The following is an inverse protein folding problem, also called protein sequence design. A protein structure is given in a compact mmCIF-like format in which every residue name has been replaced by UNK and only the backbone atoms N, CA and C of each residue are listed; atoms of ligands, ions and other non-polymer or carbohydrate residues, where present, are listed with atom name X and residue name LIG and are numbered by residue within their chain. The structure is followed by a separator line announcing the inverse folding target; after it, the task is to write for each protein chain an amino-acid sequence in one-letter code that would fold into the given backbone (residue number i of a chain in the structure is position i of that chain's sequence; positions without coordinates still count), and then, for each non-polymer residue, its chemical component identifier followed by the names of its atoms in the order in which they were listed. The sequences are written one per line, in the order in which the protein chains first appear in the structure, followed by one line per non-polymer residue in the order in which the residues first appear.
data_IF_621206928138
#
_entry.id   IF_621206928138
#
_cell.length_a   1.000
_cell.length_b   1.000
_cell.length_c   1.000
_cell.angle_alpha   90.00
_cell.angle_beta   90.00
_cell.angle_gamma   90.00
#
_symmetry.space_group_name_H-M   'P 1'
#
loop_
_entity.id
_entity.type
_entity.pdbx_description
1 polymer ?
#
# COMPACT_ATOMS: atom_id res chain seq x y z
N UNK A 1 18.20 27.39 9.25
CA UNK A 1 17.73 27.15 8.16
C UNK A 1 16.54 27.47 7.39
N UNK A 2 16.58 28.27 6.35
CA UNK A 2 15.06 28.57 5.51
C UNK A 2 14.88 27.66 5.68
N UNK A 3 13.10 26.75 5.71
CA UNK A 3 12.28 26.02 5.42
C UNK A 3 12.60 26.18 3.67
N UNK A 4 12.21 24.56 3.12
CA UNK A 4 11.90 24.74 1.84
C UNK A 4 10.66 25.61 1.42
N UNK A 5 10.93 26.29 0.25
CA UNK A 5 9.51 26.73 -0.39
C UNK A 5 8.17 26.13 -0.17
N UNK A 6 7.06 26.74 -0.56
CA UNK A 6 6.02 26.36 -0.54
C UNK A 6 5.49 25.46 -1.29
N UNK A 7 5.20 24.64 -1.37
CA UNK A 7 4.37 22.88 -2.32
C UNK A 7 4.03 23.66 -3.34
N UNK A 8 4.44 23.94 -4.88
CA UNK A 8 3.66 24.70 -5.98
C UNK A 8 2.74 23.59 -6.67
N UNK A 9 3.01 22.03 -6.66
CA UNK A 9 2.35 21.25 -7.70
C UNK A 9 0.95 21.04 -7.30
N UNK A 10 -0.01 20.82 -8.88
CA UNK A 10 -1.02 20.58 -8.49
C UNK A 10 -1.25 19.18 -7.86
N UNK A 11 -1.69 18.93 -7.03
CA UNK A 11 -1.81 17.41 -5.90
C UNK A 11 -3.65 16.95 -6.83
N UNK A 12 -3.52 15.34 -6.72
CA UNK A 12 -4.22 14.59 -6.90
C UNK A 12 -4.12 14.15 -8.66
N UNK A 13 -5.53 14.54 -9.09
CA UNK A 13 -5.43 12.99 -10.52
C UNK A 13 -4.96 14.35 -11.90
N UNK A 14 -3.89 13.32 -12.27
CA UNK A 14 -2.97 13.69 -13.72
C UNK A 14 -4.15 14.31 -14.88
N UNK A 15 -3.70 15.33 -15.69
CA UNK A 15 -4.73 16.06 -16.74
C UNK A 15 -4.97 15.03 -17.55
N UNK A 16 -4.47 14.08 -18.04
CA UNK A 16 -4.65 12.98 -18.83
C UNK A 16 -6.14 11.76 -18.42
N UNK A 17 -5.97 11.99 -16.95
CA UNK A 17 -6.97 11.46 -16.73
C UNK A 17 -8.23 11.96 -16.36
N UNK A 18 -7.80 12.92 -16.02
CA UNK A 18 -9.34 14.50 -15.51
C UNK A 18 -9.66 14.75 -17.44
N UNK A 19 -9.60 14.36 -17.91
CA UNK A 19 -10.14 14.33 -19.74
C UNK A 19 -10.43 13.24 -20.26
N UNK A 20 -10.59 12.20 -19.46
CA UNK A 20 -11.00 10.85 -20.21
C UNK A 20 -12.69 10.77 -20.34
N UNK A 21 -13.12 10.53 -21.55
CA UNK A 21 -14.44 10.81 -22.06
C UNK A 21 -14.79 9.05 -21.36
N UNK A 22 -16.03 8.92 -21.06
CA UNK A 22 -17.17 8.01 -20.66
C UNK A 22 -16.19 7.10 -19.78
N UNK A 23 -16.13 7.49 -18.43
CA UNK A 23 -14.77 6.70 -17.82
C UNK A 23 -15.77 5.75 -17.15
N UNK A 24 -15.13 3.89 -17.17
CA UNK A 24 -15.63 3.24 -16.37
C UNK A 24 -14.50 2.71 -15.43
N UNK A 25 -14.74 2.34 -14.13
CA UNK A 25 -13.78 1.32 -13.61
C UNK A 25 -13.12 0.38 -14.01
N UNK A 26 -13.24 -0.11 -15.10
CA UNK A 26 -12.32 -1.19 -15.90
C UNK A 26 -11.55 -0.16 -16.87
N UNK A 27 -11.75 0.90 -17.38
CA UNK A 27 -10.70 1.35 -17.76
C UNK A 27 -9.91 2.18 -16.63
N UNK A 28 -10.39 2.83 -15.70
CA UNK A 28 -9.46 2.85 -14.08
C UNK A 28 -8.53 2.03 -14.00
N UNK A 29 -8.94 0.62 -14.23
CA UNK A 29 -8.24 -0.28 -13.29
C UNK A 29 -7.05 -0.45 -14.02
N UNK A 30 -7.05 -0.54 -15.44
CA UNK A 30 -6.60 -0.49 -16.74
C UNK A 30 -5.02 -0.03 -16.67
N UNK A 31 -5.54 1.65 -15.87
CA UNK A 31 -4.31 2.12 -15.42
C UNK A 31 -3.38 1.39 -14.88
N UNK A 32 -3.41 0.23 -14.36
CA UNK A 32 -2.20 -0.09 -13.07
C UNK A 32 -1.81 -1.52 -13.87
N UNK A 33 -3.39 -2.47 -14.30
CA UNK A 33 -2.93 -3.83 -15.12
C UNK A 33 -2.93 -3.36 -16.71
N UNK A 34 -2.08 -2.78 -16.83
CA UNK A 34 -2.16 -2.43 -18.44
C UNK A 34 -1.73 -3.59 -19.11
N UNK A 35 -2.07 -3.50 -20.59
CA UNK A 35 -1.80 -4.35 -21.66
C UNK A 35 -0.36 -5.23 -21.77
N UNK A 36 0.69 -4.29 -21.70
CA UNK A 36 2.39 -4.80 -21.30
C UNK A 36 2.30 -6.04 -20.38
N UNK A 37 1.39 -5.31 -19.21
CA UNK A 37 1.44 -6.72 -18.21
C UNK A 37 1.21 -7.48 -18.27
N UNK A 38 -0.21 -7.51 -18.75
CA UNK A 38 -0.88 -9.03 -19.28
C UNK A 38 0.02 -9.54 -20.33
N UNK A 39 0.53 -9.03 -21.32
CA UNK A 39 1.45 -9.56 -22.05
C UNK A 39 2.67 -10.62 -21.43
N UNK A 40 3.46 -9.77 -20.64
CA UNK A 40 4.44 -10.19 -19.86
C UNK A 40 3.94 -11.22 -18.74
N UNK A 41 2.95 -11.36 -18.66
CA UNK A 41 2.40 -12.55 -17.39
C UNK A 41 1.98 -13.83 -18.67
N UNK A 42 1.27 -13.61 -19.48
CA UNK A 42 0.98 -14.54 -20.70
C UNK A 42 2.11 -15.35 -21.04
N UNK A 43 3.34 -14.03 -21.48
CA UNK A 43 4.18 -14.57 -22.30
C UNK A 43 4.88 -16.12 -21.30
N UNK A 44 4.97 -14.92 -20.15
CA UNK A 44 6.11 -15.94 -18.57
C UNK A 44 5.53 -17.32 -18.59
N UNK A 45 3.77 -17.12 -18.46
CA UNK A 45 3.46 -18.73 -17.85
C UNK A 45 3.45 -19.54 -19.46
N UNK A 46 3.67 -19.17 -20.40
CA UNK A 46 3.73 -19.90 -21.67
C UNK A 46 5.01 -20.62 -21.78
N UNK A 47 5.94 -19.59 -21.12
CA UNK A 47 7.77 -20.27 -21.25
C UNK A 47 7.71 -21.36 -20.12
N UNK A 48 7.37 -20.77 -19.25
CA UNK A 48 7.81 -22.01 -17.76
C UNK A 48 6.71 -23.19 -18.26
N UNK A 49 5.52 -23.11 -18.77
CA UNK A 49 4.77 -24.43 -19.08
C UNK A 49 5.59 -25.05 -20.47
N UNK A 50 6.08 -24.16 -21.50
CA UNK A 50 7.07 -24.98 -22.26
C UNK A 50 8.20 -26.04 -21.83
N UNK A 51 8.77 -25.11 -20.66
CA UNK A 51 9.80 -25.62 -19.92
C UNK A 51 9.48 -26.66 -19.03
N UNK A 52 8.21 -26.99 -18.32
CA UNK A 52 8.44 -27.71 -17.59
C UNK A 52 7.12 -28.78 -17.99
N UNK A 53 6.22 -28.75 -18.89
CA UNK A 53 5.05 -29.68 -19.28
C UNK A 53 5.47 -29.89 -20.92
N UNK A 54 4.91 -30.69 -21.19
CA UNK A 54 5.23 -31.70 -22.57
C UNK A 54 3.94 -31.24 -23.57
N UNK A 55 2.57 -31.46 -23.18
CA UNK A 55 1.83 -31.04 -23.93
C UNK A 55 0.99 -30.05 -22.61
N UNK A 56 0.40 -28.50 -22.83
CA UNK A 56 -0.36 -27.61 -22.84
C UNK A 56 -0.80 -26.72 -23.70
N UNK A 57 -1.97 -26.08 -23.82
CA UNK A 57 -2.45 -24.93 -24.65
C UNK A 57 -1.83 -23.52 -23.80
N UNK A 58 -1.23 -23.07 -25.25
CA UNK A 58 -1.27 -22.02 -24.43
C UNK A 58 -1.79 -20.88 -23.88
N UNK A 59 -1.82 -19.94 -23.12
CA UNK A 59 -2.64 -18.68 -22.52
C UNK A 59 -1.90 -17.34 -23.48
N UNK A 60 -3.67 -16.47 -23.55
CA UNK A 60 -3.19 -15.33 -24.21
C UNK A 60 -3.78 -13.74 -23.35
N UNK A 61 -2.97 -12.72 -23.48
CA UNK A 61 -3.24 -11.50 -22.72
C UNK A 61 -5.00 -11.76 -22.28
N UNK A 62 -5.91 -11.92 -22.75
CA UNK A 62 -7.00 -11.48 -22.90
C UNK A 62 -7.70 -12.63 -21.94
N UNK A 63 -7.25 -14.03 -21.97
CA UNK A 63 -7.46 -14.97 -20.97
C UNK A 63 -6.60 -14.65 -19.78
N UNK A 64 -5.72 -14.34 -19.75
CA UNK A 64 -4.88 -13.76 -18.20
C UNK A 64 -6.12 -12.66 -17.81
N UNK A 65 -6.73 -11.76 -18.54
CA UNK A 65 -7.57 -10.87 -17.95
C UNK A 65 -8.38 -11.54 -17.33
N UNK A 66 -9.05 -12.53 -18.10
CA UNK A 66 -10.26 -13.45 -17.25
C UNK A 66 -9.93 -13.74 -15.74
N UNK A 67 -8.97 -14.60 -16.17
CA UNK A 67 -8.49 -15.10 -14.78
C UNK A 67 -8.24 -14.59 -13.73
N UNK A 68 -7.24 -12.71 -14.00
CA UNK A 68 -7.47 -11.71 -12.86
C UNK A 68 -8.78 -11.10 -12.61
N UNK A 69 -10.22 -11.16 -13.57
CA UNK A 69 -11.15 -10.80 -13.00
C UNK A 69 -12.27 -11.54 -12.48
N UNK A 70 -11.65 -12.73 -12.43
CA UNK A 70 -12.33 -14.18 -11.66
C UNK A 70 -11.68 -13.55 -10.31
N UNK A 71 -10.62 -13.66 -10.19
CA UNK A 71 -9.91 -13.68 -8.97
C UNK A 71 -10.05 -12.42 -7.99
N UNK A 72 -10.84 -11.38 -9.19
CA UNK A 72 -11.51 -10.18 -8.17
C UNK A 72 -12.80 -10.65 -7.56
N UNK A 73 -13.60 -11.18 -8.25
CA UNK A 73 -14.82 -11.50 -7.65
C UNK A 73 -15.08 -12.37 -6.76
N UNK A 74 -14.06 -13.51 -6.51
CA UNK A 74 -13.59 -14.06 -5.60
C UNK A 74 -13.65 -13.79 -4.48
N UNK A 75 -12.81 -12.46 -4.44
CA UNK A 75 -12.86 -10.97 -3.09
C UNK A 75 -13.96 -10.95 -2.51
N UNK A 76 -14.95 -11.26 -3.01
CA UNK A 76 -16.53 -10.35 -2.67
C UNK A 76 -17.17 -11.39 -1.83
N UNK A 77 -17.27 -12.74 -2.61
CA UNK A 77 -18.01 -14.00 -2.03
C UNK A 77 -16.94 -15.04 -1.86
N UNK A 78 -16.51 -15.02 -0.27
CA UNK A 78 -15.77 -15.98 0.28
C UNK A 78 -16.34 -17.41 0.35
N UNK A 79 -15.99 -18.29 -0.66
CA UNK A 79 -15.96 -19.63 0.12
C UNK A 79 -15.08 -20.86 0.71
N UNK A 80 -15.33 -21.88 0.97
CA UNK A 80 -14.33 -22.64 1.62
C UNK A 80 -13.20 -22.98 0.59
N UNK A 81 -13.83 -23.36 -0.63
CA UNK A 81 -12.89 -23.80 -1.50
C UNK A 81 -13.26 -22.97 -3.08
N UNK A 82 -11.76 -22.44 -3.88
CA UNK A 82 -11.82 -21.58 -4.86
C UNK A 82 -13.04 -22.76 -6.32
N UNK A 83 -13.19 -24.12 -5.51
CA UNK A 83 -13.62 -25.05 -6.96
C UNK A 83 -15.47 -24.91 -6.65
N UNK A 84 -15.36 -24.26 -5.55
CA UNK A 84 -17.02 -24.20 -5.28
C UNK A 84 -17.93 -23.18 -6.35
N UNK A 85 -17.24 -21.81 -6.03
CA UNK A 85 -17.47 -20.80 -7.08
C UNK A 85 -18.03 -21.43 -8.71
N UNK A 86 -17.37 -22.75 -8.87
CA UNK A 86 -17.82 -23.15 -10.22
C UNK A 86 -19.49 -24.01 -10.27
N UNK A 87 -19.71 -24.47 -8.80
CA UNK A 87 -20.91 -25.46 -8.62
C UNK A 87 -21.92 -24.14 -9.12
N UNK A 88 -22.00 -23.10 -9.14
CA UNK A 88 -23.23 -22.13 -9.27
C UNK A 88 -23.17 -21.07 -10.72
N UNK A 89 -21.78 -21.60 -11.37
CA UNK A 89 -21.36 -20.79 -12.70
C UNK A 89 -20.15 -20.13 -12.51
N UNK A 90 -18.97 -19.96 -13.66
CA UNK A 90 -19.21 -19.43 -14.43
C UNK A 90 -18.60 -19.95 -16.03
N UNK A 91 -19.63 -19.80 -17.41
CA UNK A 91 -18.85 -20.55 -18.49
C UNK A 91 -18.03 -19.65 -19.36
N UNK A 92 -17.33 -18.69 -18.43
CA UNK A 92 -16.25 -17.85 -18.73
C UNK A 92 -14.77 -18.86 -19.29
N UNK A 93 -14.55 -19.34 -17.70
CA UNK A 93 -13.15 -20.20 -17.81
C UNK A 93 -13.56 -21.98 -17.11
N UNK A 94 -13.31 -23.39 -17.62
CA UNK A 94 -13.73 -24.04 -16.81
C UNK A 94 -12.83 -24.35 -15.88
N UNK A 95 -13.45 -24.88 -14.69
CA UNK A 95 -12.74 -24.77 -13.54
C UNK A 95 -11.17 -25.66 -13.48
N UNK A 96 -11.20 -26.37 -14.41
CA UNK A 96 -9.43 -27.00 -14.79
C UNK A 96 -8.64 -26.35 -15.65
N UNK A 97 -9.22 -26.06 -16.50
CA UNK A 97 -8.19 -24.31 -17.17
C UNK A 97 -8.49 -23.04 -15.78
N UNK A 98 -8.43 -23.00 -14.94
CA UNK A 98 -8.58 -22.11 -13.91
C UNK A 98 -7.90 -22.78 -12.75
N UNK A 99 -7.54 -23.99 -12.45
CA UNK A 99 -6.85 -24.40 -11.88
C UNK A 99 -5.50 -24.46 -12.31
N UNK A 100 -5.46 -24.60 -13.59
CA UNK A 100 -4.27 -24.70 -14.35
C UNK A 100 -3.08 -23.52 -14.57
N UNK A 101 -4.18 -22.24 -14.27
CA UNK A 101 -3.73 -21.32 -14.65
C UNK A 101 -3.18 -20.46 -12.90
N UNK A 102 -4.17 -21.01 -12.07
CA UNK A 102 -3.53 -20.96 -10.90
C UNK A 102 -2.43 -21.57 -10.40
N UNK A 103 -2.06 -22.78 -11.14
CA UNK A 103 -1.05 -23.42 -10.65
C UNK A 103 0.56 -22.87 -11.82
N UNK A 104 0.22 -22.47 -13.07
CA UNK A 104 1.58 -22.23 -13.75
C UNK A 104 1.62 -20.83 -14.24
N UNK A 105 0.83 -19.73 -13.89
CA UNK A 105 0.83 -18.41 -13.49
C UNK A 105 2.34 -18.07 -13.00
N UNK A 106 3.11 -17.53 -14.17
CA UNK A 106 4.88 -17.27 -13.89
C UNK A 106 4.59 -15.45 -14.37
N UNK A 107 5.51 -14.91 -13.94
CA UNK A 107 6.40 -13.49 -13.91
C UNK A 107 7.29 -13.22 -14.56
N UNK A 108 8.25 -14.01 -14.73
CA UNK A 108 9.87 -13.80 -14.96
C UNK A 108 10.34 -15.72 -15.30
N UNK A 109 11.03 -15.77 -15.70
CA UNK A 109 11.71 -17.22 -16.25
C UNK A 109 12.62 -17.40 -15.08
N UNK A 110 11.82 -18.31 -14.81
CA UNK A 110 13.04 -19.39 -13.24
C UNK A 110 14.85 -19.56 -13.59
N UNK A 111 14.74 -20.19 -15.18
CA UNK A 111 16.03 -20.58 -15.39
C UNK A 111 17.06 -19.48 -15.41
N UNK A 112 16.85 -18.43 -14.89
CA UNK A 112 17.70 -16.81 -15.43
C UNK A 112 18.08 -16.12 -13.89
N UNK A 113 17.36 -17.06 -13.01
CA UNK A 113 17.57 -16.73 -11.44
C UNK A 113 18.85 -17.31 -10.76
N UNK A 114 19.70 -15.69 -10.61
CA UNK A 114 21.05 -16.04 -10.64
C UNK A 114 21.17 -16.64 -9.03
N UNK A 115 22.97 -17.29 -8.83
CA UNK A 115 22.60 -17.86 -7.48
C UNK A 115 23.14 -16.97 -6.60
N UNK A 116 22.59 -17.49 -5.38
CA UNK A 116 22.65 -16.55 -3.91
C UNK A 116 23.42 -15.62 -3.70
N UNK A 117 24.96 -16.49 -3.93
CA UNK A 117 26.33 -15.66 -3.62
C UNK A 117 26.60 -14.87 -5.15
N UNK A 118 25.87 -14.54 -6.24
CA UNK A 118 25.49 -13.73 -6.97
C UNK A 118 25.34 -11.70 -6.17
N UNK A 119 25.82 -11.38 -6.58
CA UNK A 119 25.48 -9.55 -6.37
C UNK A 119 24.52 -9.10 -6.49
N UNK A 120 24.19 -9.57 -7.64
CA UNK A 120 22.55 -9.36 -8.36
C UNK A 120 21.49 -10.05 -8.09
N UNK A 121 21.66 -11.46 -7.16
CA UNK A 121 20.37 -12.12 -6.19
C UNK A 121 19.09 -11.63 -6.02
N UNK A 122 18.18 -11.35 -6.17
CA UNK A 122 17.14 -10.66 -5.96
C UNK A 122 16.14 -11.50 -5.54
N UNK A 123 16.02 -11.77 -4.08
CA UNK A 123 14.82 -12.60 -3.30
C UNK A 123 13.55 -12.06 -3.61
N UNK A 124 12.80 -11.17 -4.58
CA UNK A 124 11.92 -10.97 -5.37
C UNK A 124 11.92 -11.37 -6.57
N UNK A 125 12.67 -11.96 -7.25
CA UNK A 125 13.17 -12.33 -8.56
C UNK A 125 12.09 -12.85 -9.29
N UNK A 126 11.12 -13.69 -8.71
CA UNK A 126 9.68 -14.36 -9.43
C UNK A 126 8.86 -13.45 -9.53
N UNK A 127 8.97 -12.33 -9.06
CA UNK A 127 7.83 -11.41 -8.78
C UNK A 127 8.21 -9.93 -9.45
N UNK A 128 9.51 -9.96 -9.82
CA UNK A 128 9.98 -8.33 -9.86
C UNK A 128 9.63 -7.54 -10.76
N UNK A 129 9.02 -8.19 -11.81
CA UNK A 129 8.49 -7.91 -13.55
C UNK A 129 7.32 -6.95 -12.98
N UNK A 130 6.32 -7.53 -12.40
CA UNK A 130 5.29 -7.24 -11.79
C UNK A 130 5.16 -5.90 -10.76
N UNK A 131 6.62 -5.78 -10.01
CA UNK A 131 6.47 -5.09 -8.47
C UNK A 131 6.94 -4.09 -9.27
N UNK A 132 8.04 -4.15 -10.61
CA UNK A 132 8.64 -2.06 -11.09
C UNK A 132 7.34 -1.99 -11.93
N UNK A 133 6.48 -2.46 -12.38
CA UNK A 133 5.26 -2.00 -13.39
C UNK A 133 4.41 -1.49 -12.75
N UNK A 134 4.03 -2.44 -11.77
CA UNK A 134 2.97 -1.93 -10.26
C UNK A 134 3.25 -0.52 -10.03
N UNK A 135 4.28 -0.30 -9.54
CA UNK A 135 5.47 0.44 -8.59
C UNK A 135 5.33 2.00 -9.84
N UNK A 136 5.77 1.68 -11.05
CA UNK A 136 5.89 2.66 -12.11
C UNK A 136 4.42 3.20 -12.18
N UNK A 137 2.86 2.18 -12.33
CA UNK A 137 2.12 2.83 -12.74
C UNK A 137 1.22 3.76 -11.38
N UNK A 138 1.74 3.51 -10.19
CA UNK A 138 1.39 4.08 -9.19
C UNK A 138 1.79 5.53 -8.85
N UNK A 139 2.88 5.61 -9.73
CA UNK A 139 3.61 6.69 -9.41
C UNK A 139 3.02 7.59 -10.72
N UNK A 140 2.26 7.27 -11.80
CA UNK A 140 2.53 7.52 -13.05
C UNK A 140 0.53 8.47 -12.92
N UNK A 141 0.26 7.67 -11.91
CA UNK A 141 -1.51 8.13 -12.01
C UNK A 141 -1.94 8.83 -11.15
N UNK A 142 -1.28 9.29 -10.54
CA UNK A 142 -1.48 10.29 -9.49
C UNK A 142 -0.44 11.37 -8.28
N UNK A 143 -0.99 12.40 -8.92
CA UNK A 143 0.05 13.48 -8.24
C UNK A 143 0.23 13.32 -6.70
N UNK A 144 1.24 13.54 -6.14
CA UNK A 144 0.95 13.69 -4.52
C UNK A 144 0.84 15.36 -3.95
N UNK A 145 0.03 15.04 -2.98
CA UNK A 145 -0.31 16.04 -2.32
C UNK A 145 1.08 16.71 -1.51
N UNK A 146 0.88 18.07 -0.84
CA UNK A 146 2.30 18.48 0.16
C UNK A 146 2.40 16.67 1.07
N UNK A 147 1.39 16.47 1.74
CA UNK A 147 1.36 15.73 2.47
C UNK A 147 1.40 14.32 2.19
N UNK A 148 2.77 13.57 2.77
CA UNK A 148 2.71 11.70 2.60
C UNK A 148 2.40 11.04 3.66
N UNK A 149 2.11 10.00 3.72
CA UNK A 149 2.44 9.20 5.09
C UNK A 149 2.87 7.80 4.49
N UNK A 150 3.79 7.42 5.97
CA UNK A 150 5.01 6.22 5.31
C UNK A 150 4.67 5.28 6.72
N UNK A 151 4.02 4.20 6.38
CA UNK A 151 3.75 3.41 7.47
C UNK A 151 4.13 1.89 6.75
N UNK A 152 4.02 0.90 7.49
CA UNK A 152 3.35 -0.70 7.22
C UNK A 152 2.34 -0.91 6.46
N UNK A 153 1.96 -2.14 6.07
CA UNK A 153 0.83 -2.62 5.67
C UNK A 153 1.55 -4.35 5.52
N UNK A 154 0.73 -5.16 5.82
CA UNK A 154 0.95 -6.79 6.16
C UNK A 154 0.58 -7.57 5.13
N UNK A 155 0.71 -8.53 4.49
CA UNK A 155 0.22 -9.45 3.56
C UNK A 155 0.11 -10.82 4.35
N UNK A 156 -0.86 -11.64 4.48
CA UNK A 156 -0.82 -12.80 5.53
C UNK A 156 0.08 -13.98 4.47
N UNK A 157 0.79 -14.52 4.76
CA UNK A 157 1.26 -15.76 4.54
C UNK A 157 1.78 -16.43 5.48
N UNK A 158 1.15 -17.81 5.50
CA UNK A 158 1.64 -18.86 6.60
C UNK A 158 2.68 -19.92 5.77
N UNK A 159 3.06 -20.12 4.81
CA UNK A 159 3.93 -21.13 4.30
C UNK A 159 5.21 -20.43 4.21
N UNK A 160 6.62 -21.63 3.77
CA UNK A 160 7.66 -21.23 3.96
C UNK A 160 8.17 -20.20 3.06
N UNK A 161 8.70 -19.01 3.73
CA UNK A 161 9.27 -17.81 3.07
C UNK A 161 10.33 -17.27 3.97
N UNK A 162 11.84 -16.94 4.11
CA UNK A 162 13.10 -16.29 4.29
C UNK A 162 12.38 -14.75 5.04
N UNK A 163 11.37 -13.85 3.71
CA UNK A 163 11.16 -12.95 3.95
C UNK A 163 9.35 -12.57 4.98
N UNK A 164 9.41 -13.53 5.29
CA UNK A 164 8.43 -13.67 6.34
C UNK A 164 8.54 -12.33 7.84
N UNK A 165 8.02 -11.88 7.80
CA UNK A 165 8.16 -10.87 9.30
C UNK A 165 6.91 -11.28 10.27
N UNK A 166 7.39 -11.22 11.66
CA UNK A 166 6.49 -10.81 12.68
C UNK A 166 6.16 -10.09 13.45
N UNK A 167 4.75 -9.24 13.29
CA UNK A 167 4.41 -7.73 13.51
C UNK A 167 3.68 -7.94 15.06
N UNK A 168 3.43 -8.02 15.97
CA UNK A 168 2.55 -8.43 16.92
C UNK A 168 1.43 -7.44 17.43
N UNK A 169 1.71 -6.19 16.86
CA UNK A 169 0.30 -5.34 17.11
C UNK A 169 0.07 -5.14 15.72
N UNK A 170 -0.11 -5.48 15.04
CA UNK A 170 -0.65 -5.53 13.62
C UNK A 170 -1.48 -6.69 13.63
N UNK A 171 -2.88 -6.40 12.82
CA UNK A 171 -3.99 -7.41 13.10
C UNK A 171 -3.34 -8.73 11.90
N UNK A 172 -3.17 -8.69 11.22
CA UNK A 172 -1.96 -9.69 10.15
C UNK A 172 -1.00 -9.93 11.43
N UNK A 173 -0.59 -10.80 11.82
CA UNK A 173 0.19 -10.74 13.00
C UNK A 173 2.07 -11.09 11.93
N UNK A 174 1.63 -12.19 10.95
CA UNK A 174 2.52 -13.33 10.34
C UNK A 174 2.96 -13.32 9.02
N UNK A 175 3.48 -12.58 8.43
CA UNK A 175 3.30 -12.38 6.69
C UNK A 175 4.51 -11.27 6.13
N UNK A 176 4.34 -10.81 5.05
CA UNK A 176 5.37 -10.24 4.30
C UNK A 176 4.83 -8.54 4.63
N UNK A 177 5.95 -8.05 5.08
CA UNK A 177 6.52 -6.87 5.53
C UNK A 177 6.19 -5.63 4.05
N UNK A 178 5.21 -4.72 4.23
CA UNK A 178 5.28 -3.85 3.05
C UNK A 178 5.65 -2.59 3.47
N UNK A 179 6.56 -1.87 3.04
CA UNK A 179 6.46 -0.15 3.38
C UNK A 179 5.75 0.61 2.42
N UNK A 180 4.91 1.27 2.63
CA UNK A 180 3.63 1.71 2.05
C UNK A 180 3.94 3.46 1.82
N UNK A 181 3.79 4.29 0.88
CA UNK A 181 3.64 5.89 0.57
C UNK A 181 2.54 5.83 0.31
N UNK A 182 1.49 6.91 1.22
CA UNK A 182 0.09 7.25 0.38
C UNK A 182 0.23 8.68 0.84
N UNK A 183 -0.95 9.16 -0.41
CA UNK A 183 -1.24 10.39 -0.31
C UNK A 183 -2.82 10.64 0.35
N UNK A 184 -3.30 11.56 1.20
CA UNK A 184 -4.89 11.75 1.02
C UNK A 184 -5.66 11.18 -0.50
N UNK A 185 -6.81 10.51 -0.31
CA UNK A 185 -7.28 10.26 0.46
C UNK A 185 -7.21 8.69 1.18
N UNK A 186 -6.19 8.28 0.76
CA UNK A 186 -5.48 7.30 1.28
C UNK A 186 -5.37 6.37 -0.46
N UNK A 187 -4.56 7.29 -1.42
CA UNK A 187 -3.88 6.40 -2.78
C UNK A 187 -2.69 5.86 -2.66
N UNK A 188 -2.54 4.79 -2.80
CA UNK A 188 -0.70 4.41 -2.54
C UNK A 188 -0.11 4.98 -3.88
N UNK A 189 0.90 5.98 -3.43
CA UNK A 189 1.80 6.17 -4.61
C UNK A 189 3.51 5.53 -4.58
N UNK A 190 3.21 4.62 -4.32
CA UNK A 190 4.73 3.81 -3.45
C UNK A 190 4.92 2.89 -2.61
N UNK A 191 5.58 1.60 -2.84
CA UNK A 191 5.44 0.86 -1.86
C UNK A 191 7.28 -0.40 -2.03
N UNK A 192 7.55 -0.52 -1.03
CA UNK A 192 8.90 -1.76 -0.98
C UNK A 192 8.42 -2.40 0.00
N UNK A 193 8.72 -3.82 -0.49
CA UNK A 193 8.55 -5.14 0.08
C UNK A 193 10.08 -5.14 1.25
N UNK A 194 9.87 -5.51 2.01
CA UNK A 194 10.94 -5.70 3.20
C UNK A 194 11.88 -6.86 2.86
N UNK A 195 13.05 -6.78 2.62
CA UNK A 195 13.88 -8.17 2.40
C UNK A 195 14.63 -7.96 3.64
N UNK A 196 15.34 -7.26 3.97
CA UNK A 196 16.38 -7.67 5.43
C UNK A 196 16.26 -6.40 5.85
N UNK A 197 16.96 -7.12 7.05
CA UNK A 197 16.96 -5.40 7.86
C UNK A 197 18.33 -4.51 7.73
N UNK A 198 17.65 -2.95 7.11
CA UNK A 198 18.99 -2.22 7.49
C UNK A 198 19.14 -1.71 8.39
N UNK A 199 20.14 -1.50 8.36
CA UNK A 199 20.75 -0.05 9.97
C UNK A 199 21.00 0.97 9.34
N UNK A 200 20.18 1.87 10.14
CA UNK A 200 20.22 3.74 9.75
C UNK A 200 20.53 4.06 11.39
N UNK A 201 21.50 5.08 10.94
CA UNK A 201 21.30 5.94 12.05
C UNK A 201 19.94 6.93 12.03
N UNK A 202 18.94 7.10 13.01
CA UNK A 202 18.09 7.77 13.01
C UNK A 202 18.02 9.03 12.58
N UNK A 203 19.39 9.81 13.41
CA UNK A 203 19.43 11.26 13.13
C UNK A 203 19.65 11.52 11.80
N UNK A 204 20.55 10.85 11.24
CA UNK A 204 21.43 10.87 9.29
C UNK A 204 20.03 11.11 9.11
N UNK A 205 18.97 10.15 9.21
CA UNK A 205 18.14 9.54 8.05
C UNK A 205 17.48 11.53 8.00
N UNK A 206 16.94 11.71 9.42
CA UNK A 206 16.06 13.19 9.44
C UNK A 206 17.16 14.01 8.65
N UNK A 207 18.06 14.43 8.48
CA UNK A 207 19.59 15.20 8.16
C UNK A 207 19.31 14.83 6.81
N UNK A 208 19.32 13.59 6.25
CA UNK A 208 19.03 13.83 4.64
C UNK A 208 17.61 13.98 3.93
N UNK A 209 17.07 13.74 4.24
CA UNK A 209 15.70 13.92 4.15
C UNK A 209 15.80 15.58 4.43
N UNK A 210 16.22 16.59 5.65
CA UNK A 210 16.15 17.55 5.43
C UNK A 210 16.96 18.74 4.10
N UNK A 211 18.08 17.69 4.00
CA UNK A 211 19.10 18.51 2.71
C UNK A 211 18.07 17.71 1.16
N UNK A 212 17.53 17.22 0.97
CA UNK A 212 16.66 16.64 0.58
C UNK A 212 15.52 17.84 0.26
N UNK A 213 15.49 18.56 0.82
CA UNK A 213 13.75 19.59 0.70
C UNK A 213 12.79 18.64 1.36
N UNK A 214 12.98 17.16 1.91
CA UNK A 214 12.27 17.13 2.24
C UNK A 214 11.43 17.18 4.15
N UNK A 215 10.69 17.36 4.61
CA UNK A 215 10.12 17.88 5.63
C UNK A 215 9.35 16.70 6.58
N UNK A 216 9.33 16.27 7.42
CA UNK A 216 8.90 14.96 8.22
C UNK A 216 8.80 15.49 9.37
N UNK A 217 8.17 14.58 10.28
CA UNK A 217 7.83 14.60 11.46
C UNK A 217 7.50 13.02 11.71
N UNK A 218 7.12 12.62 12.84
CA UNK A 218 6.59 11.07 13.24
C UNK A 218 6.74 10.90 14.31
N UNK A 219 6.47 9.54 14.86
CA UNK A 219 6.35 8.95 16.19
C UNK A 219 8.13 8.00 16.13
N UNK A 220 8.73 8.15 17.41
CA UNK A 220 9.93 7.61 17.70
C UNK A 220 9.65 6.76 18.63
N UNK A 221 10.48 5.33 18.57
CA UNK A 221 10.59 4.07 19.87
C UNK A 221 11.63 4.94 21.26
N UNK A 222 11.45 5.12 22.22
CA UNK A 222 12.35 5.96 23.03
C UNK A 222 13.50 5.17 23.71
N UNK A 223 13.21 3.99 23.49
CA UNK A 223 14.92 2.78 22.78
C UNK A 223 15.36 2.66 21.76
N UNK A 224 15.81 3.94 21.19
CA UNK A 224 16.60 3.97 19.91
C UNK A 224 17.55 4.52 20.81
N UNK A 225 18.88 4.21 20.05
CA UNK A 225 20.27 4.55 20.40
C UNK A 225 20.42 6.05 19.70
N UNK A 226 20.90 6.49 20.55
CA UNK A 226 21.48 7.88 20.42
C UNK A 226 20.64 9.29 20.82
N UNK A 227 19.65 9.07 21.27
CA UNK A 227 18.42 10.02 21.75
C UNK A 227 19.16 10.48 23.10
N UNK A 228 18.65 11.63 22.94
CA UNK A 228 18.92 12.87 24.33
C UNK A 228 18.01 12.34 25.33
N UNK A 229 18.58 12.37 26.35
CA UNK A 229 17.92 12.56 27.67
C UNK A 229 16.78 13.33 27.82
N UNK A 230 15.65 13.35 27.90
CA UNK A 230 14.45 13.70 28.40
C UNK A 230 13.82 13.62 29.90
N UNK A 231 13.04 14.74 30.52
CA UNK A 231 12.40 14.26 31.77
C UNK A 231 11.69 13.62 31.91
N UNK A 232 11.72 13.05 33.28
CA UNK A 232 11.18 11.79 33.64
C UNK A 232 9.12 11.45 33.60
N UNK A 233 9.29 10.78 32.93
CA UNK A 233 7.22 11.22 32.69
C UNK A 233 6.90 11.12 34.07
N UNK A 234 7.78 10.94 35.45
CA UNK A 234 6.36 11.33 36.58
C UNK A 234 6.58 12.54 36.87
N UNK A 235 7.71 13.47 36.24
CA UNK A 235 7.80 15.17 36.43
C UNK A 235 6.83 15.76 34.94
N UNK A 236 5.89 15.05 34.34
CA UNK A 236 5.70 16.01 33.40
C UNK A 236 3.83 15.57 33.88
N UNK A 237 3.40 16.71 33.62
CA UNK A 237 1.71 16.79 33.46
C UNK A 237 1.09 16.52 32.31
N UNK A 238 -0.18 16.35 32.21
CA UNK A 238 -1.04 15.89 30.93
C UNK A 238 -0.95 17.25 30.21
N UNK A 239 -0.58 17.07 28.63
CA UNK A 239 -0.26 18.55 28.10
C UNK A 239 0.44 19.16 27.85
N UNK A 240 1.81 18.97 28.78
CA UNK A 240 3.40 19.01 28.92
C UNK A 240 3.75 18.12 27.73
N UNK A 241 5.01 18.79 27.23
CA UNK A 241 6.19 18.72 26.47
C UNK A 241 7.23 18.83 27.10
N UNK A 242 8.64 18.34 26.66
CA UNK A 242 9.87 18.52 26.90
C UNK A 242 10.74 18.08 25.47
N UNK A 243 11.68 19.26 24.96
CA UNK A 243 12.02 18.62 24.17
C UNK A 243 14.12 18.80 23.73
N UNK A 244 14.92 18.29 22.85
CA UNK A 244 16.10 18.33 22.81
C UNK A 244 16.26 19.26 21.14
N UNK A 245 16.61 19.87 20.70
CA UNK A 245 17.07 19.98 19.44
C UNK A 245 18.86 19.95 19.29
N UNK A 246 19.37 19.32 18.22
CA UNK A 246 20.42 19.09 17.69
C UNK A 246 21.11 20.58 17.00
N UNK A 247 22.30 20.71 16.74
CA UNK A 247 22.48 21.28 16.14
C UNK A 247 22.33 21.70 14.78
N UNK A 248 21.80 20.26 14.05
CA UNK A 248 21.52 20.00 12.87
C UNK A 248 19.48 20.56 12.66
N UNK A 249 19.25 21.34 13.65
CA UNK A 249 17.85 21.47 13.60
C UNK A 249 16.79 19.83 13.53
N UNK A 250 17.37 18.87 14.17
CA UNK A 250 16.41 17.46 14.54
C UNK A 250 15.68 17.84 15.82
N UNK A 251 14.77 17.73 16.01
CA UNK A 251 14.36 18.09 17.46
C UNK A 251 13.28 16.42 17.65
N UNK A 252 13.80 16.41 18.86
CA UNK A 252 13.43 14.92 19.79
C UNK A 252 12.38 15.79 20.73
N UNK A 253 11.03 15.21 20.85
CA UNK A 253 10.24 15.64 21.36
C UNK A 253 9.63 14.83 22.06
N UNK A 254 8.98 14.89 23.66
CA UNK A 254 8.46 13.54 24.49
C UNK A 254 6.81 14.66 25.06
N UNK A 255 5.61 14.60 25.00
CA UNK A 255 4.58 14.87 24.74
C UNK A 255 3.84 14.03 25.79
N UNK A 256 3.13 14.27 26.79
CA UNK A 256 1.94 13.53 27.78
C UNK A 256 0.96 13.88 27.70
N UNK A 257 0.16 12.44 27.03
CA UNK A 257 -1.47 12.67 27.06
C UNK A 257 -1.71 11.94 28.35
N UNK A 258 -2.75 10.63 28.24
CA UNK A 258 -2.65 9.30 29.08
C UNK A 258 -1.53 9.05 29.21
N UNK A 259 -0.54 8.83 28.23
CA UNK A 259 0.56 8.19 28.15
C UNK A 259 1.92 9.00 27.17
N UNK A 260 2.91 8.80 27.92
CA UNK A 260 3.96 9.33 27.15
C UNK A 260 4.03 9.29 25.32
N UNK A 261 4.47 10.02 24.20
CA UNK A 261 4.48 9.58 23.20
C UNK A 261 5.88 10.26 22.95
N UNK A 262 6.70 10.00 22.20
CA UNK A 262 8.01 10.15 21.76
C UNK A 262 7.83 10.61 20.39
N UNK A 263 8.07 11.97 19.74
CA UNK A 263 8.35 12.25 18.55
C UNK A 263 9.72 12.89 17.83
N UNK A 264 9.94 13.06 16.80
CA UNK A 264 10.75 13.66 15.83
C UNK A 264 10.13 14.67 15.05
N UNK A 265 10.81 15.30 14.49
CA UNK A 265 10.79 16.91 13.40
C UNK A 265 12.18 17.17 13.13
N UNK A 266 11.83 17.88 11.75
CA UNK A 266 13.07 18.27 11.26
C UNK A 266 12.22 19.37 10.88
N UNK A 267 11.65 20.50 11.15
CA UNK A 267 11.02 21.68 10.69
C UNK A 267 10.24 22.12 11.49
N UNK A 268 9.40 21.42 12.70
CA UNK A 268 8.72 22.20 13.83
C UNK A 268 9.39 22.91 14.98
N UNK A 269 8.78 24.79 14.94
CA UNK A 269 9.19 24.84 16.28
C UNK A 269 8.79 24.23 17.63
N UNK A 270 9.62 24.02 18.41
CA UNK A 270 8.97 23.32 19.56
C UNK A 270 8.75 24.19 20.92
N UNK A 271 8.87 25.08 20.13
CA UNK A 271 8.03 26.34 21.25
C UNK A 271 6.33 26.57 21.19
N UNK A 272 5.88 26.33 19.73
CA UNK A 272 4.62 26.22 19.34
C UNK A 272 3.75 25.21 20.07
N UNK A 273 2.86 25.74 20.75
CA UNK A 273 2.18 25.09 21.49
C UNK A 273 0.22 25.07 20.16
N UNK A 274 -0.17 24.20 20.86
CA UNK A 274 -1.32 23.92 19.96
C UNK A 274 -2.50 23.28 20.70
N UNK A 275 -3.91 23.04 20.56
CA UNK A 275 -4.52 22.13 21.57
C UNK A 275 -5.05 20.57 20.80
N UNK A 276 -5.67 19.75 21.43
CA UNK A 276 -6.43 18.63 20.85
C UNK A 276 -7.13 18.45 21.46
N UNK A 277 -8.27 18.15 21.03
CA UNK A 277 -10.01 17.77 21.32
C UNK A 277 -9.45 16.26 21.74
N UNK A 278 -9.41 15.66 23.46
CA UNK A 278 -9.81 14.59 23.64
C UNK A 278 -11.32 14.14 24.41
N UNK A 279 -12.02 13.26 23.84
CA UNK A 279 -13.44 12.73 24.94
C UNK A 279 -12.46 12.06 25.66
N UNK A 280 -13.50 12.30 26.77
CA UNK A 280 -13.48 11.00 28.09
C UNK A 280 -14.46 9.90 28.33
N UNK A 281 -14.06 9.29 28.94
CA UNK A 281 -14.92 7.87 29.32
C UNK A 281 -16.22 8.18 29.88
N UNK A 282 -16.77 9.54 30.28
CA UNK A 282 -17.96 10.25 30.73
C UNK A 282 -18.89 10.68 29.85
N UNK A 283 -17.92 10.74 28.06
CA UNK A 283 -18.85 11.49 26.87
C UNK A 283 -18.32 13.02 26.84
N UNK A 284 -17.75 13.86 27.91
CA UNK A 284 -16.90 14.76 27.80
C UNK A 284 -16.03 15.24 26.82
N UNK A 285 -15.89 16.18 26.62
CA UNK A 285 -14.91 16.67 25.70
C UNK A 285 -13.98 17.89 25.90
N UNK A 286 -12.55 17.48 26.41
CA UNK A 286 -12.09 18.19 27.15
C UNK A 286 -10.53 18.87 25.79
N UNK A 287 -10.25 20.34 25.96
CA UNK A 287 -8.85 20.55 25.34
C UNK A 287 -7.95 20.25 26.03
N UNK A 288 -6.90 19.54 25.55
CA UNK A 288 -5.18 19.36 26.12
C UNK A 288 -4.24 20.03 25.76
N UNK A 289 -3.55 20.95 25.85
CA UNK A 289 -2.20 21.38 25.14
C UNK A 289 -1.47 20.75 24.63
N UNK A 290 -1.07 20.63 23.16
CA UNK A 290 -0.02 19.97 22.59
C UNK A 290 1.04 20.39 21.81
N UNK A 291 2.11 20.13 21.31
CA UNK A 291 3.03 20.30 20.48
C UNK A 291 2.22 20.55 18.77
N UNK A 292 2.35 21.61 18.67
CA UNK A 292 1.94 21.79 17.03
C UNK A 292 2.40 20.61 16.26
N UNK A 293 3.58 19.76 16.19
CA UNK A 293 3.98 18.31 16.22
C UNK A 293 3.48 17.81 16.33
N UNK A 294 2.15 17.37 17.28
CA UNK A 294 1.15 16.13 17.65
C UNK A 294 -0.07 16.01 16.56
N UNK A 295 -0.33 17.76 16.47
CA UNK A 295 -1.51 18.14 15.64
C UNK A 295 -1.06 17.42 14.72
N UNK A 296 0.30 18.34 13.64
CA UNK A 296 0.22 17.72 12.11
C UNK A 296 0.46 15.73 12.09
N UNK A 297 1.24 15.71 13.10
CA UNK A 297 1.03 13.93 13.11
C UNK A 297 -0.32 13.36 13.10
N UNK A 298 -0.87 13.83 14.01
CA UNK A 298 -1.83 13.32 14.22
C UNK A 298 -3.33 13.37 12.44
N UNK A 299 -3.12 14.51 12.19
CA UNK A 299 -3.68 15.05 10.90
C UNK A 299 -3.91 14.68 9.46
N UNK A 300 -2.18 13.72 9.81
CA UNK A 300 -1.90 13.02 8.08
C UNK A 300 -1.43 11.47 8.46
N UNK A 301 -1.05 11.12 9.79
CA UNK A 301 -0.50 9.82 9.64
C UNK A 301 -1.16 8.72 9.61
N UNK A 302 -2.90 8.59 9.12
CA UNK A 302 -3.71 7.77 8.78
C UNK A 302 -3.19 7.42 7.11
N UNK A 303 -3.37 8.14 6.23
CA UNK A 303 -3.14 7.56 4.66
C UNK A 303 -3.18 6.19 4.70
N UNK A 304 -1.95 5.28 5.16
CA UNK A 304 -1.28 3.96 4.82
C UNK A 304 -2.93 3.25 5.59
N UNK A 305 -3.34 3.59 6.42
CA UNK A 305 -4.55 2.93 7.35
C UNK A 305 -5.78 3.09 6.38
N UNK A 306 -6.03 4.11 5.83
CA UNK A 306 -7.12 4.58 5.25
C UNK A 306 -7.42 3.48 4.03
N UNK A 307 -6.04 3.83 3.30
CA UNK A 307 -5.50 2.77 2.38
C UNK A 307 -5.94 1.12 2.72
N UNK A 308 -5.38 0.93 3.85
CA UNK A 308 -5.38 -0.28 4.34
C UNK A 308 -6.57 -1.48 4.49
N UNK A 309 -7.84 -0.47 5.09
CA UNK A 309 -9.01 -0.20 5.15
C UNK A 309 -9.55 -0.81 4.35
N UNK A 310 -9.72 0.15 2.80
CA UNK A 310 -10.25 -0.22 1.63
C UNK A 310 -10.15 -1.43 0.70
N UNK A 311 -8.94 -2.08 1.11
CA UNK A 311 -8.14 -3.06 0.85
C UNK A 311 -9.07 -4.30 1.44
N UNK A 312 -8.78 -4.38 2.71
CA UNK A 312 -9.28 -5.34 3.32
C UNK A 312 -10.80 -5.65 3.00
N UNK A 313 -11.56 -5.17 2.79
CA UNK A 313 -13.04 -5.21 2.21
C UNK A 313 -13.33 -6.22 1.83
N UNK A 314 -12.79 -6.50 0.89
CA UNK A 314 -12.30 -7.61 -0.47
C UNK A 314 -11.42 -8.58 -0.80
N UNK A 315 -10.33 -8.62 0.09
CA UNK A 315 -9.17 -8.73 0.11
C UNK A 315 -9.01 -10.75 -0.75
N UNK A 316 -8.71 -10.81 -1.76
CA UNK A 316 -8.46 -12.51 -2.32
C UNK A 316 -7.65 -12.84 -1.60
N UNK A 317 -8.34 -13.43 -0.54
CA UNK A 317 -7.48 -14.82 0.61
C UNK A 317 -6.99 -16.20 0.06
N UNK A 318 -6.68 -16.29 -0.70
CA UNK A 318 -6.17 -17.29 -1.49
C UNK A 318 -4.72 -18.05 -0.96
N UNK A 319 -5.21 -19.26 0.07
CA UNK A 319 -4.45 -20.37 0.30
C UNK A 319 -2.62 -20.75 -0.63
N UNK A 320 -2.15 -20.52 -0.76
CA UNK A 320 -0.86 -21.16 -1.97
C UNK A 320 0.10 -20.85 -1.14
N UNK A 321 0.85 -22.14 -1.34
CA UNK A 321 2.27 -22.68 -0.90
C UNK A 321 3.66 -22.02 -1.90
N UNK A 322 3.13 -21.35 -2.94
CA UNK A 322 4.07 -20.69 -3.77
C UNK A 322 4.13 -19.38 -3.03
N UNK A 323 5.13 -18.68 -2.36
CA UNK A 323 5.76 -17.73 -1.74
C UNK A 323 5.33 -16.68 -2.20
N UNK A 324 5.54 -16.22 -3.29
CA UNK A 324 5.07 -15.02 -4.16
C UNK A 324 3.35 -14.88 -4.42
N UNK A 325 3.04 -15.84 -4.20
CA UNK A 325 1.18 -15.79 -5.56
C UNK A 325 0.16 -14.82 -4.21
N UNK A 326 0.86 -14.75 -2.52
CA UNK A 326 -0.19 -13.53 -1.73
C UNK A 326 0.70 -12.28 -2.02
N UNK A 327 2.03 -12.34 -2.44
CA UNK A 327 2.06 -10.73 -2.82
C UNK A 327 1.51 -10.55 -4.71
N UNK A 328 1.07 -11.24 -5.08
CA UNK A 328 0.26 -10.85 -6.24
C UNK A 328 -0.95 -10.46 -6.30
N UNK A 329 -1.33 -11.22 -5.42
CA UNK A 329 -2.93 -11.17 -5.37
C UNK A 329 -2.85 -9.96 -4.34
N UNK A 330 -1.88 -9.71 -3.50
CA UNK A 330 -2.49 -8.42 -3.23
C UNK A 330 -1.69 -7.46 -3.63
N UNK A 331 -1.13 -6.90 -4.30
CA UNK A 331 -1.22 -5.79 -5.48
C UNK A 331 -1.72 -6.28 -6.53
N UNK A 332 -2.62 -6.84 -7.02
CA UNK A 332 -3.86 -6.98 -7.68
C UNK A 332 -4.92 -6.24 -6.86
N UNK A 333 -5.42 -6.59 -5.66
CA UNK A 333 -6.08 -5.42 -4.76
C UNK A 333 -5.83 -4.29 -4.47
N UNK A 334 -4.38 -4.38 -4.53
CA UNK A 334 -3.40 -2.59 -4.27
C UNK A 334 -4.12 -1.93 -5.58
N UNK A 335 -3.92 -2.39 -6.88
CA UNK A 335 -4.19 -1.51 -7.98
C UNK A 335 -5.75 -1.39 -8.42
N UNK A 336 -6.70 -2.68 -7.74
CA UNK A 336 -8.19 -2.29 -7.59
C UNK A 336 -8.36 -0.87 -6.78
N UNK A 337 -7.77 -1.18 -5.23
CA UNK A 337 -8.00 0.20 -4.51
C UNK A 337 -7.80 1.48 -5.17
N UNK A 338 -6.49 1.32 -5.73
CA UNK A 338 -5.98 2.61 -6.72
C UNK A 338 -7.03 3.35 -7.56
N UNK A 339 -7.61 2.62 -8.24
CA UNK A 339 -8.69 2.91 -9.26
C UNK A 339 -9.66 3.33 -8.67
N UNK A 340 -10.14 2.40 -7.61
CA UNK A 340 -11.37 2.99 -6.80
C UNK A 340 -10.93 4.56 -6.25
N UNK A 341 -10.20 4.95 -5.40
CA UNK A 341 -9.50 5.91 -4.95
C UNK A 341 -9.62 7.38 -6.66
N UNK A 342 -8.73 6.99 -7.55
CA UNK A 342 -8.98 7.97 -8.56
C UNK A 342 -10.32 8.19 -9.10
N UNK A 343 -11.54 7.63 -8.91
CA UNK A 343 -13.05 7.05 -9.34
C UNK A 343 -13.80 7.96 -8.34
N UNK A 344 -13.09 7.92 -6.92
CA UNK A 344 -14.13 8.97 -5.95
C UNK A 344 -13.19 9.97 -6.01
N UNK A 345 -12.16 10.29 -6.81
CA UNK A 345 -11.74 12.16 -6.39
C UNK A 345 -12.39 12.47 -8.48
N UNK A 346 -12.38 12.03 -8.88
CA UNK A 346 -13.15 12.18 -10.18
C UNK A 346 -14.21 12.79 -10.21
N UNK A 347 -15.39 11.65 -9.01
CA UNK A 347 -16.86 11.83 -8.88
C UNK A 347 -16.64 13.30 -8.35
N UNK A 348 -15.68 14.25 -7.65
CA UNK A 348 -15.78 15.37 -7.24
C UNK A 348 -15.66 16.58 -8.36
N UNK A 349 -15.39 15.79 -9.66
CA UNK A 349 -15.25 16.80 -10.38
C UNK A 349 -16.38 16.98 -11.18
N UNK A 350 -17.56 18.23 -11.40
CA UNK A 350 -18.93 18.40 -11.64
C UNK A 350 -18.71 17.89 -13.39
N UNK A 351 -18.30 18.04 -14.38
CA UNK A 351 -17.76 17.54 -15.77
C UNK A 351 -18.04 16.00 -16.26
N UNK A 352 -17.48 15.39 -14.82
CA UNK A 352 -17.62 13.86 -14.85
C UNK A 352 -18.82 12.98 -15.05
N UNK A 353 -20.07 13.52 -14.31
CA UNK A 353 -21.63 12.81 -13.92
C UNK A 353 -21.35 11.42 -13.78
N UNK A 354 -20.32 11.36 -12.34
CA UNK A 354 -19.67 9.76 -11.83
C UNK A 354 -20.85 9.41 -11.02
N UNK A 355 -21.68 8.44 -11.26
CA UNK A 355 -22.39 7.82 -9.92
C UNK A 355 -21.75 7.50 -8.74
N UNK A 356 -22.69 8.07 -7.26
CA UNK A 356 -21.75 6.94 -6.28
C UNK A 356 -21.76 5.79 -6.15
N UNK A 357 -20.69 4.97 -6.08
CA UNK A 357 -20.07 3.41 -6.01
C UNK A 357 -19.62 2.77 -4.34
N UNK A 358 -20.20 2.17 -4.17
CA UNK A 358 -19.36 1.53 -3.56
C UNK A 358 -18.37 0.50 -3.59
N UNK A 359 -16.88 0.57 -2.94
CA UNK A 359 -16.29 -0.12 -3.27
C UNK A 359 -16.16 -1.53 -3.95
N UNK A 360 -17.48 -2.45 -3.41
CA UNK A 360 -18.31 -3.48 -4.21
C UNK A 360 -18.22 -3.51 -5.35
N UNK A 361 -19.06 -2.30 -5.76
CA UNK A 361 -20.05 -2.60 -7.16
C UNK A 361 -19.17 -1.58 -8.07
N UNK A 362 -18.03 -0.93 -7.69
CA UNK A 362 -17.07 -0.77 -8.22
C UNK A 362 -15.75 -2.02 -8.72
N UNK A 363 -15.78 -2.58 -7.58
CA UNK A 363 -15.09 -3.74 -8.19
C UNK A 363 -15.49 -4.91 -8.85
N UNK A 364 -17.26 -4.91 -9.11
CA UNK A 364 -17.81 -5.94 -10.04
C UNK A 364 -17.84 -4.94 -11.27
N UNK A 365 -17.85 -4.16 -11.37
CA UNK A 365 -17.52 -2.97 -12.52
C UNK A 365 -16.17 -3.05 -13.20
N UNK A 366 -15.27 -3.32 -12.50
CA UNK A 366 -14.19 -3.38 -13.15
C UNK A 366 -13.84 -4.69 -13.60
N UNK A 367 -14.51 -6.02 -13.42
CA UNK A 367 -14.46 -7.55 -13.80
C UNK A 367 -15.84 -7.27 -15.12
N UNK A 368 -16.60 -6.25 -15.51
CA UNK A 368 -17.59 -6.33 -16.31
C UNK A 368 -17.62 -6.95 -17.55
N UNK A 369 -16.94 -7.18 -18.13
CA UNK A 369 -16.48 -8.02 -19.31
C UNK A 369 -17.03 -9.24 -19.38
N UNK A 370 -17.10 -10.12 -17.98
CA UNK A 370 -17.12 -11.45 -17.48
C UNK A 370 -18.41 -11.74 -16.08
N UNK A 371 -19.23 -10.60 -16.56
CA UNK A 371 -20.58 -10.63 -15.38
C UNK A 371 -21.89 -10.66 -15.83
N UNK A 372 -22.09 -10.78 -16.82
CA UNK A 372 -23.83 -10.95 -16.92
C UNK A 372 -24.25 -12.53 -16.18
N UNK A 373 -23.80 -13.16 -15.86
CA UNK A 373 -24.20 -14.30 -15.29
C UNK A 373 -23.73 -14.64 -13.81
N UNK A 374 -23.14 -13.51 -13.13
CA UNK A 374 -22.48 -13.80 -11.83
C UNK A 374 -23.48 -13.30 -10.45
N UNK A 375 -24.43 -12.04 -10.78
CA UNK A 375 -25.64 -12.01 -10.10
C UNK A 375 -27.06 -12.71 -10.08
#
# INVERSE_FOLDING_TARGET
MKLPGTFCEISGIPEHIQSMENITPLQLFRLFYTEDLLEIISFQTNLYAAQTSKNYKPTTPEEIDVFLALNLVVGIKKLPSYKDYWASAPDFMPLNRFGWLLNHIHLNDNSLIPSRENPNFDKLYKIRPLLNIIQRNFRANYKRSEKVAVDESMIKFKGRSSLKQYMPKKPIKRGYKVWMKCAEPGYCLDFQLYTSKQEHNVEKIWIDLLNDKILACGTVNATRKHLPTLKEDTKLERGEHDYRVSDTNVTVMKWKDKRVVHLLSNYHDSRNVSTVIRKERNGDSNQIACPELVKDYNANMNFVDKFAQLKSCYAIERKSRKWWHRIFFNFLDCALVNSFVIYKDLQKLDHTGLSRLTIKEFRLLSTRAFLPLLL
#
